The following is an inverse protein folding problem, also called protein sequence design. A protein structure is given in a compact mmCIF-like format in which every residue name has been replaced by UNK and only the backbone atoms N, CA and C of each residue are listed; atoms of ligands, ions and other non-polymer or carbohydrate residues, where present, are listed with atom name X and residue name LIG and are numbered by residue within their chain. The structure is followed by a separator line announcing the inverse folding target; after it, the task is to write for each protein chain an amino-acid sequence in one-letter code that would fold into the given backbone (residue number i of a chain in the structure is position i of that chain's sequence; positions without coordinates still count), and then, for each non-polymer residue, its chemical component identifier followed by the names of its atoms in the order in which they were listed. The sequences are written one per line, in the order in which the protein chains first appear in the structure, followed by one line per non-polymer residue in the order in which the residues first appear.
data_IF_891957928767
#
_entry.id   IF_891957928767
#
_cell.length_a   1.000
_cell.length_b   1.000
_cell.length_c   1.000
_cell.angle_alpha   90.00
_cell.angle_beta   90.00
_cell.angle_gamma   90.00
#
_symmetry.space_group_name_H-M   'P 1'
#
loop_
_entity.id
_entity.type
_entity.pdbx_description
1 polymer ?
#
# COMPACT_ATOMS: atom_id res chain seq x y z
N UNK A 1 26.22 -1.65 6.02
CA UNK A 1 25.31 -0.34 6.21
C UNK A 1 24.27 -1.26 6.93
N UNK A 2 24.57 -1.52 8.67
CA UNK A 2 23.55 -2.19 9.17
C UNK A 2 22.09 -2.69 8.78
N UNK A 3 21.07 -3.42 8.29
CA UNK A 3 19.49 -3.45 7.84
C UNK A 3 18.73 -2.84 8.96
N UNK A 4 19.51 -3.38 10.21
CA UNK A 4 17.82 -2.85 11.97
C UNK A 4 18.41 -1.11 11.60
N UNK A 5 19.80 -0.80 11.53
CA UNK A 5 20.26 0.92 11.37
C UNK A 5 19.43 1.63 10.25
N UNK A 6 19.08 0.61 9.18
CA UNK A 6 18.32 1.30 7.78
C UNK A 6 16.45 1.62 8.25
N UNK A 7 16.21 0.08 9.05
CA UNK A 7 14.76 0.01 9.54
C UNK A 7 14.29 0.87 10.93
N UNK A 8 15.51 1.02 11.81
CA UNK A 8 15.20 1.96 13.22
C UNK A 8 15.44 3.32 12.60
N UNK A 9 16.14 3.96 12.19
CA UNK A 9 16.88 5.24 11.44
C UNK A 9 15.98 6.07 10.64
N UNK A 10 15.17 5.27 9.30
CA UNK A 10 15.58 5.95 8.39
C UNK A 10 13.65 5.45 8.32
N UNK A 11 13.59 3.90 7.98
CA UNK A 11 12.34 3.23 7.79
C UNK A 11 11.05 3.51 8.44
N UNK A 12 11.04 3.29 9.72
CA UNK A 12 10.14 3.90 11.35
C UNK A 12 9.91 5.83 10.86
N UNK A 13 10.98 6.40 11.43
CA UNK A 13 11.02 7.95 11.40
C UNK A 13 9.61 8.09 9.91
N UNK A 14 10.31 7.50 9.15
CA UNK A 14 9.25 8.00 7.23
C UNK A 14 8.55 7.53 7.75
N UNK A 15 7.82 6.42 7.74
CA UNK A 15 6.37 6.12 8.00
C UNK A 15 5.75 7.08 8.87
N UNK A 16 5.74 7.20 10.36
CA UNK A 16 5.34 7.90 11.29
C UNK A 16 5.51 9.68 10.81
N UNK A 17 6.52 10.17 10.28
CA UNK A 17 6.56 11.63 10.07
C UNK A 17 5.27 11.52 8.28
N UNK A 18 5.87 11.11 7.56
CA UNK A 18 5.23 11.20 6.05
C UNK A 18 3.90 10.55 5.57
N UNK A 19 3.56 9.67 6.16
CA UNK A 19 2.03 9.00 6.60
C UNK A 19 1.07 9.22 7.04
N UNK A 20 0.89 10.43 6.81
CA UNK A 20 -0.08 11.73 7.72
C UNK A 20 -1.35 11.83 6.47
N UNK A 21 -2.23 11.71 6.94
CA UNK A 21 -3.49 12.14 6.18
C UNK A 21 -3.67 13.76 5.37
N UNK A 22 -2.89 14.64 6.05
CA UNK A 22 -2.55 15.53 5.17
C UNK A 22 -1.76 15.74 3.81
N UNK A 23 -1.03 14.62 3.43
CA UNK A 23 0.05 15.14 2.70
C UNK A 23 -0.47 13.96 1.32
N UNK A 24 -1.89 13.43 1.75
CA UNK A 24 -2.29 12.86 0.33
C UNK A 24 -3.23 13.95 -0.08
N UNK A 25 -3.66 14.73 0.61
CA UNK A 25 -4.39 15.79 -0.06
C UNK A 25 -3.34 16.96 -1.32
N UNK A 26 -2.11 17.26 -1.30
CA UNK A 26 -1.09 17.39 -1.66
C UNK A 26 -0.50 16.21 -2.68
N UNK A 27 -1.01 16.80 -4.37
CA UNK A 27 -0.10 15.92 -5.19
C UNK A 27 0.92 15.23 -5.79
N UNK A 28 1.44 16.62 -5.26
CA UNK A 28 2.62 16.50 -5.55
C UNK A 28 3.36 16.09 -4.21
N UNK A 29 2.87 15.92 -3.13
CA UNK A 29 3.76 15.29 -1.72
C UNK A 29 3.04 13.10 -2.06
N UNK A 30 1.99 13.42 -2.60
CA UNK A 30 1.14 12.15 -2.49
C UNK A 30 2.06 11.36 -3.45
N UNK A 31 2.52 12.06 -4.41
CA UNK A 31 3.66 11.25 -5.90
C UNK A 31 4.50 11.21 -5.04
N UNK A 32 5.68 12.23 -4.36
CA UNK A 32 6.55 11.37 -3.63
C UNK A 32 6.81 10.49 -2.44
N UNK A 33 5.57 10.60 -1.90
CA UNK A 33 5.47 9.46 -1.04
C UNK A 33 5.48 8.02 -1.63
N UNK A 34 4.57 8.41 -2.30
CA UNK A 34 4.30 6.34 -3.13
C UNK A 34 5.78 6.37 -3.65
N UNK A 35 6.44 6.87 -4.72
CA UNK A 35 7.54 7.01 -5.15
C UNK A 35 8.90 6.02 -4.08
N UNK A 36 8.81 7.14 -3.04
CA UNK A 36 9.82 7.23 -2.13
C UNK A 36 9.54 5.70 -1.03
N UNK A 37 8.09 5.06 -0.97
CA UNK A 37 7.98 4.09 -0.14
C UNK A 37 8.09 2.98 -1.08
N UNK A 38 7.63 3.31 -2.71
CA UNK A 38 8.43 1.71 -3.02
C UNK A 38 9.67 1.54 -3.25
N UNK A 39 10.53 2.78 -3.41
CA UNK A 39 12.09 2.49 -3.45
C UNK A 39 12.44 2.08 -2.15
N UNK A 40 12.10 1.91 -0.65
CA UNK A 40 12.04 1.29 0.27
C UNK A 40 11.98 0.21 0.31
N UNK A 41 10.51 -0.34 0.19
CA UNK A 41 10.02 -1.78 -0.31
C UNK A 41 10.76 -2.33 -1.40
N UNK A 42 11.53 -1.72 -2.46
CA UNK A 42 12.92 -2.45 -3.18
C UNK A 42 14.14 -2.43 -2.25
N UNK A 43 14.34 -1.96 -1.48
CA UNK A 43 15.23 -2.14 -0.03
C UNK A 43 15.14 -3.09 0.85
N UNK A 44 13.84 -2.71 1.62
CA UNK A 44 13.69 -3.90 2.84
C UNK A 44 12.70 -5.22 2.74
N UNK A 45 12.02 -5.03 1.71
CA UNK A 45 10.89 -6.36 1.04
C UNK A 45 9.52 -5.63 1.11
N UNK A 46 8.71 -6.29 0.13
CA UNK A 46 6.94 -5.65 -0.01
C UNK A 46 6.39 -6.14 1.20
N UNK A 47 6.61 -6.86 1.46
CA UNK A 47 5.85 -7.57 2.92
C UNK A 47 5.81 -6.48 3.83
N UNK A 48 7.24 -5.97 4.17
CA UNK A 48 7.78 -5.26 5.54
C UNK A 48 7.06 -3.90 5.32
N UNK A 49 6.57 -3.42 4.04
CA UNK A 49 6.32 -1.89 3.41
C UNK A 49 4.89 -2.07 3.71
N UNK A 50 4.30 -3.19 3.25
CA UNK A 50 2.83 -3.31 3.07
C UNK A 50 2.23 -3.62 4.36
N UNK A 51 3.21 -4.25 5.38
CA UNK A 51 2.58 -4.39 6.37
C UNK A 51 2.06 -3.03 7.60
N UNK A 52 3.10 -2.06 6.99
CA UNK A 52 2.73 -1.35 7.55
C UNK A 52 1.78 0.26 7.39
N UNK A 53 0.95 -0.25 6.24
CA UNK A 53 -0.03 0.73 5.32
C UNK A 53 -1.07 -0.14 5.26
N UNK A 54 -1.01 -1.41 5.59
CA UNK A 54 -2.64 -1.99 4.89
C UNK A 54 -4.00 -2.10 5.80
N UNK A 55 -3.53 -1.32 7.27
CA UNK A 55 -4.42 -0.72 7.88
C UNK A 55 -5.18 0.34 7.55
N UNK A 56 -4.46 1.23 6.81
CA UNK A 56 -4.73 2.16 6.20
C UNK A 56 -5.31 2.61 5.12
N UNK A 57 -5.60 1.00 4.60
CA UNK A 57 -6.88 1.10 3.59
C UNK A 57 -8.44 1.06 4.05
N UNK A 58 -8.41 1.01 5.59
CA UNK A 58 -9.94 1.46 6.10
C UNK A 58 -9.82 2.86 6.98
N UNK A 59 -8.88 4.13 6.13
CA UNK A 59 -8.96 4.86 6.99
C UNK A 59 -9.98 5.94 6.36
N UNK A 60 -10.81 6.62 7.22
CA UNK A 60 -12.18 7.62 6.61
C UNK A 60 -11.78 8.67 5.44
N UNK A 61 -10.53 8.77 5.56
CA UNK A 61 -10.06 9.92 4.56
C UNK A 61 -10.33 9.22 3.03
N UNK A 62 -10.95 9.37 1.87
CA UNK A 62 -10.89 8.65 1.02
C UNK A 62 -9.75 9.10 -0.07
N UNK A 63 -9.52 10.33 0.38
CA UNK A 63 -7.75 10.63 -0.39
C UNK A 63 -5.98 10.01 0.39
N UNK A 64 -6.73 9.25 0.87
CA UNK A 64 -5.70 8.59 1.77
C UNK A 64 -5.40 7.41 1.70
N UNK A 65 -6.93 6.59 1.61
CA UNK A 65 -7.05 5.45 0.99
C UNK A 65 -6.35 5.15 -0.20
N UNK A 66 -7.09 6.04 -1.24
CA UNK A 66 -6.14 6.30 -2.89
C UNK A 66 -4.58 5.89 -2.53
N UNK A 67 -3.56 6.97 -1.88
CA UNK A 67 -2.63 7.03 -2.00
C UNK A 67 -1.98 5.41 -0.80
N UNK A 68 -2.70 5.05 -0.10
CA UNK A 68 -2.44 3.56 -0.01
C UNK A 68 -2.48 2.50 -0.76
N UNK A 69 -4.03 2.60 -1.56
CA UNK A 69 -4.09 1.61 -2.65
C UNK A 69 -3.00 1.62 -3.64
N UNK A 70 -2.46 3.24 -4.17
CA UNK A 70 -1.67 2.95 -5.31
C UNK A 70 -0.35 2.59 -4.28
N UNK A 71 0.46 3.24 -3.41
CA UNK A 71 1.08 2.44 -2.99
C UNK A 71 1.52 1.09 -3.03
N UNK A 72 -0.06 0.14 -2.76
CA UNK A 72 0.29 -1.15 -2.58
C UNK A 72 0.04 -1.35 -3.86
N UNK A 73 -0.55 -1.13 -5.10
CA UNK A 73 -0.34 -1.44 -5.95
C UNK A 73 0.98 -1.68 -6.86
N UNK A 74 1.93 -0.10 -6.81
CA UNK A 74 2.99 -0.32 -7.27
C UNK A 74 3.91 -0.93 -6.48
N UNK A 75 3.76 -1.26 -5.18
CA UNK A 75 4.95 -2.59 -4.68
C UNK A 75 4.89 -3.62 -5.26
N UNK A 76 2.93 -4.18 -5.21
CA UNK A 76 2.95 -5.46 -5.95
C UNK A 76 3.05 -5.67 -7.00
N UNK A 77 3.23 -4.99 -8.32
CA UNK A 77 3.17 -4.77 -9.42
C UNK A 77 4.93 -5.14 -9.67
N UNK A 78 5.91 -4.66 -8.62
CA UNK A 78 7.21 -4.49 -8.93
C UNK A 78 7.97 -5.87 -8.37
N UNK A 79 7.62 -5.83 -6.68
CA UNK A 79 7.63 -6.88 -6.18
C UNK A 79 7.66 -8.44 -5.89
N UNK A 80 6.11 -8.10 -6.74
CA UNK A 80 5.27 -9.66 -6.68
C UNK A 80 4.92 -9.48 -4.95
N UNK A 81 4.00 -11.12 -5.19
CA UNK A 81 3.72 -11.11 -3.74
C UNK A 81 3.96 -12.89 -3.09
N UNK A 82 5.58 -12.99 -3.55
CA UNK A 82 5.84 -14.17 -3.03
C UNK A 82 6.42 -14.12 -1.04
N UNK A 83 6.46 -12.68 -0.93
CA UNK A 83 6.95 -12.56 0.46
C UNK A 83 5.52 -12.15 1.17
N UNK A 84 4.13 -12.28 1.11
CA UNK A 84 3.38 -12.02 1.15
C UNK A 84 2.59 -12.98 2.08
N UNK A 85 2.49 -13.19 3.44
CA UNK A 85 1.85 -14.40 4.41
C UNK A 85 0.50 -14.59 4.05
N UNK A 86 -0.14 -15.60 4.52
CA UNK A 86 -2.12 -16.04 4.22
C UNK A 86 -2.72 -14.54 5.12
N UNK A 87 -2.40 -14.32 6.48
CA UNK A 87 -2.69 -12.87 6.89
C UNK A 87 -2.47 -11.61 6.48
N UNK A 88 -1.55 -11.50 5.89
CA UNK A 88 -1.38 -10.14 5.56
C UNK A 88 -1.84 -9.78 4.07
N UNK A 89 -2.36 -11.32 3.52
CA UNK A 89 -2.91 -11.39 2.29
C UNK A 89 -4.41 -11.10 2.80
N UNK A 90 -4.96 -11.81 3.91
CA UNK A 90 -6.12 -11.29 4.30
C UNK A 90 -6.70 -10.35 4.41
N UNK A 91 -6.21 -9.53 5.13
CA UNK A 91 -5.72 -7.80 5.09
C UNK A 91 -5.90 -7.19 4.08
N UNK A 92 -4.68 -7.17 3.13
CA UNK A 92 -5.10 -6.76 2.36
C UNK A 92 -6.46 -6.48 1.44
N UNK A 93 -6.28 -8.36 1.15
CA UNK A 93 -8.52 -8.28 0.25
C UNK A 93 -9.63 -7.54 1.28
N UNK A 94 -9.13 -7.98 2.45
CA UNK A 94 -10.23 -6.85 3.13
C UNK A 94 -10.30 -5.28 3.16
N UNK A 95 -9.07 -5.25 3.33
CA UNK A 95 -8.87 -3.71 3.14
C UNK A 95 -9.49 -3.16 1.56
N UNK A 96 -9.14 -3.95 0.91
CA UNK A 96 -9.18 -3.12 -0.41
C UNK A 96 -11.20 -2.88 -0.82
N UNK A 97 -11.60 -4.13 -0.34
CA UNK A 97 -12.95 -4.69 -0.85
C UNK A 97 -13.90 -3.32 0.03
N UNK A 98 -13.02 -3.00 1.28
CA UNK A 98 -13.64 -1.61 2.36
C UNK A 98 -13.18 -0.19 1.62
N UNK A 99 -12.47 -0.72 1.20
CA UNK A 99 -11.52 0.88 0.28
C UNK A 99 -13.02 1.25 -1.27
N UNK A 100 -13.29 0.29 -1.79
CA UNK A 100 -14.19 0.02 -2.72
C UNK A 100 -15.48 0.34 -2.20
N UNK A 101 -16.02 -0.19 -1.74
CA UNK A 101 -17.62 -0.40 -0.54
C UNK A 101 -17.60 1.55 -0.26
N UNK A 102 -16.61 2.21 0.48
CA UNK A 102 -16.70 3.36 0.58
C UNK A 102 -16.04 4.39 0.01
N UNK A 103 -16.00 3.81 -1.36
CA UNK A 103 -15.27 4.81 -2.25
C UNK A 103 -17.02 5.91 -2.76
N UNK A 104 -16.70 7.23 -2.70
CA UNK A 104 -17.47 7.39 -2.96
C UNK A 104 -17.63 8.69 -4.37
N UNK A 105 -16.26 9.03 -4.54
CA UNK A 105 -16.03 10.07 -5.90
C UNK A 105 -16.38 9.21 -7.18
N UNK A 106 -16.28 9.76 -8.09
CA UNK A 106 -16.46 9.49 -9.80
C UNK A 106 -15.29 8.91 -10.27
N UNK A 107 -14.36 8.96 -9.40
CA UNK A 107 -12.52 8.56 -9.90
C UNK A 107 -12.53 7.50 -9.42
N UNK A 108 -12.79 6.28 -9.92
CA UNK A 108 -12.62 5.14 -9.34
C UNK A 108 -11.36 4.48 -10.03
N UNK A 109 -10.51 5.24 -10.95
CA UNK A 109 -9.68 4.57 -11.92
C UNK A 109 -8.18 4.33 -11.05
N UNK A 110 -7.78 4.84 -9.76
CA UNK A 110 -6.83 4.23 -8.81
C UNK A 110 -7.48 2.91 -8.68
N UNK A 111 -8.27 3.11 -7.92
CA UNK A 111 -8.95 1.79 -6.97
C UNK A 111 -9.18 0.49 -8.20
N UNK A 112 -9.52 0.78 -9.14
CA UNK A 112 -10.25 -0.15 -10.59
C UNK A 112 -8.70 -0.76 -10.53
N UNK A 113 -7.43 0.02 -11.30
CA UNK A 113 -6.15 -0.68 -11.29
C UNK A 113 -5.40 -1.08 -10.26
N UNK A 114 -5.29 -0.98 -9.11
CA UNK A 114 -5.14 -1.33 -7.56
C UNK A 114 -5.95 -2.57 -7.48
N UNK A 115 -7.24 -2.84 -8.03
CA UNK A 115 -7.59 -4.36 -7.91
C UNK A 115 -7.32 -5.16 -8.78
N UNK A 116 -7.20 -4.76 -10.10
CA UNK A 116 -6.82 -5.83 -11.13
C UNK A 116 -5.43 -6.32 -11.41
N UNK A 117 -4.67 -4.97 -10.70
CA UNK A 117 -3.01 -5.47 -10.36
C UNK A 117 -2.56 -6.53 -9.27
N UNK A 118 -3.38 -6.58 -8.02
CA UNK A 118 -3.09 -7.35 -7.06
C UNK A 118 -4.23 -8.62 -6.84
N UNK A 119 -5.26 -9.15 -8.01
CA UNK A 119 -5.80 -9.92 -8.01
C UNK A 119 -5.09 -10.73 -9.01
N UNK A 120 -4.46 -9.93 -10.34
CA UNK A 120 -3.97 -10.99 -10.66
C UNK A 120 -2.57 -11.12 -10.71
N UNK A 121 -1.75 -10.46 -9.69
CA UNK A 121 -0.76 -10.87 -9.22
C UNK A 121 -0.81 -12.01 -7.99
N UNK A 122 -1.88 -12.34 -7.12
CA UNK A 122 -2.18 -13.38 -6.71
C UNK A 122 -2.29 -14.38 -6.97
N UNK A 123 -3.47 -14.56 -8.41
CA UNK A 123 -3.29 -15.76 -9.10
C UNK A 123 -4.73 -16.46 -8.25
N UNK A 124 -4.06 -17.63 -8.19
CA UNK A 124 -4.66 -19.02 -7.22
C UNK A 124 -4.69 -18.59 -6.07
N UNK A 125 -3.80 -17.99 -5.42
CA UNK A 125 -3.93 -17.43 -4.26
C UNK A 125 -5.62 -16.87 -3.64
N UNK A 126 -6.24 -15.78 -4.54
CA UNK A 126 -7.59 -15.40 -4.73
C UNK A 126 -8.67 -16.38 -4.64
N UNK A 127 -8.91 -17.76 -4.82
CA UNK A 127 -9.29 -18.87 -4.83
C UNK A 127 -10.18 -18.73 -3.58
N UNK A 128 -10.18 -18.43 -2.40
CA UNK A 128 -10.50 -18.47 -0.63
C UNK A 128 -11.55 -17.42 -0.72
N UNK A 129 -11.37 -16.18 -1.51
CA UNK A 129 -12.09 -14.63 -1.26
C UNK A 129 -13.20 -13.99 -2.49
#
# INVERSE_FOLDING_TARGET
VDKEYIQQEIVNPFFEKFWIMRNASDKRNFNLIVDTTVEIANKVGGAAVISKIVDDLKDPSEQYRKMVLQTLQNVVKNLGVDDIDQKLEEQIIDGILYAFQEQTSEDYFILLNAFDVIVNKLKYRMKPY
#
